data_IF_110466906965
#
_entry.id   IF_110466906965
#
_cell.length_a   1.000
_cell.length_b   1.000
_cell.length_c   1.000
_cell.angle_alpha   90.00
_cell.angle_beta   90.00
_cell.angle_gamma   90.00
#
_symmetry.space_group_name_H-M   'P 1'
#
loop_
_entity.id
_entity.type
_entity.pdbx_description
1 polymer ?
#
# COMPACT_ATOMS: atom_id res chain seq x y z
N UNK A 1 11.44 6.18 -22.71
CA UNK A 1 11.71 7.40 -22.20
C UNK A 1 12.58 7.45 -20.45
N UNK A 2 13.42 7.00 -19.88
CA UNK A 2 13.53 7.07 -18.54
C UNK A 2 13.15 7.89 -17.73
N UNK A 3 12.07 7.73 -17.13
CA UNK A 3 12.20 8.71 -16.18
C UNK A 3 12.65 8.80 -14.78
N UNK A 4 13.87 9.70 -15.22
CA UNK A 4 15.20 10.07 -14.14
C UNK A 4 14.69 10.50 -12.60
N UNK A 5 14.66 9.24 -12.01
CA UNK A 5 14.03 9.08 -10.64
C UNK A 5 15.13 9.54 -9.63
N UNK A 6 16.43 9.31 -10.09
CA UNK A 6 17.67 9.97 -10.11
C UNK A 6 18.11 11.47 -9.62
N UNK A 7 16.89 12.26 -9.97
CA UNK A 7 16.87 13.59 -9.93
C UNK A 7 15.69 14.14 -9.45
N UNK A 8 14.84 13.59 -8.59
CA UNK A 8 14.32 14.05 -7.43
C UNK A 8 14.96 14.58 -6.44
N UNK A 9 14.39 15.12 -5.52
CA UNK A 9 15.01 16.11 -4.30
C UNK A 9 14.76 14.99 -3.84
N UNK A 10 15.85 14.84 -2.64
CA UNK A 10 15.68 13.98 -1.46
C UNK A 10 14.78 13.82 -0.73
N UNK A 11 13.80 15.17 -0.48
CA UNK A 11 13.14 15.42 0.03
C UNK A 11 11.18 14.67 -0.65
N UNK A 12 11.34 14.44 -1.80
CA UNK A 12 10.69 14.15 -2.65
C UNK A 12 10.62 12.83 -2.99
N UNK A 13 11.30 11.91 -2.63
CA UNK A 13 12.03 10.88 -3.28
C UNK A 13 10.54 9.78 -3.00
N UNK A 14 10.14 9.96 -1.15
CA UNK A 14 9.04 8.84 -0.98
C UNK A 14 7.71 9.23 -1.91
N UNK A 15 7.58 10.66 -1.82
CA UNK A 15 6.07 10.74 -2.89
C UNK A 15 6.41 10.45 -4.24
N UNK A 16 7.63 10.13 -4.90
CA UNK A 16 7.41 10.06 -6.23
C UNK A 16 7.64 8.59 -6.23
N UNK A 17 8.35 7.76 -5.60
CA UNK A 17 7.76 6.63 -5.50
C UNK A 17 6.59 5.58 -4.79
N UNK A 18 5.67 6.64 -4.03
CA UNK A 18 4.43 6.41 -3.71
C UNK A 18 3.22 6.65 -4.72
N UNK A 19 3.82 7.46 -5.89
CA UNK A 19 3.03 7.92 -7.26
C UNK A 19 3.38 6.58 -8.35
N UNK A 20 4.78 6.60 -8.32
CA UNK A 20 4.90 5.22 -9.10
C UNK A 20 4.43 4.08 -9.14
N UNK A 21 4.17 3.74 -7.79
CA UNK A 21 4.03 2.22 -7.23
C UNK A 21 2.30 2.13 -7.64
N UNK A 22 1.48 3.39 -7.70
CA UNK A 22 0.08 3.62 -8.07
C UNK A 22 -0.39 3.48 -9.70
N UNK A 23 0.84 4.13 -10.30
CA UNK A 23 1.03 4.05 -11.64
C UNK A 23 0.85 2.26 -12.09
N UNK A 24 1.71 1.92 -11.54
CA UNK A 24 2.63 0.25 -11.52
C UNK A 24 1.34 -0.84 -11.47
N UNK A 25 0.36 -0.23 -10.23
CA UNK A 25 -0.74 -0.98 -9.65
C UNK A 25 -1.74 -0.76 -10.68
N UNK A 26 -2.29 0.40 -11.55
CA UNK A 26 -2.89 1.02 -12.09
C UNK A 26 -2.86 -0.26 -13.61
N UNK A 27 -1.58 -0.69 -14.10
CA UNK A 27 -1.09 -1.17 -14.76
C UNK A 27 -0.98 -2.97 -14.70
N UNK A 28 -1.62 -3.05 -13.34
CA UNK A 28 -1.40 -4.79 -13.01
C UNK A 28 -0.18 -5.37 -13.19
N UNK A 29 0.83 -4.48 -12.72
CA UNK A 29 2.56 -4.84 -12.40
C UNK A 29 1.96 -4.71 -11.29
N UNK A 30 1.60 -5.34 -10.22
CA UNK A 30 1.79 -5.81 -8.46
C UNK A 30 3.06 -5.91 -8.28
N UNK A 31 3.93 -7.06 -9.02
CA UNK A 31 4.85 -7.30 -8.30
C UNK A 31 6.08 -6.14 -8.19
N UNK A 32 5.92 -5.29 -9.16
CA UNK A 32 6.77 -3.82 -8.93
C UNK A 32 6.19 -2.98 -8.47
N UNK A 33 4.60 -2.56 -8.34
CA UNK A 33 4.26 -1.67 -7.40
C UNK A 33 4.61 -1.76 -5.91
N UNK A 34 4.58 -3.33 -5.92
CA UNK A 34 5.45 -3.60 -4.20
C UNK A 34 6.48 -3.17 -3.57
N UNK A 35 7.50 -3.69 -4.77
CA UNK A 35 8.90 -2.95 -4.84
C UNK A 35 9.25 -1.84 -4.34
N UNK A 36 8.23 -0.81 -5.14
CA UNK A 36 8.29 0.37 -5.28
C UNK A 36 7.83 0.88 -3.94
N UNK A 37 6.77 0.44 -3.66
CA UNK A 37 6.14 1.14 -2.51
C UNK A 37 6.90 1.07 -0.99
N UNK A 38 7.50 -0.05 -0.80
CA UNK A 38 8.85 -0.58 0.21
C UNK A 38 9.58 0.64 0.24
N UNK A 39 10.33 1.16 -1.11
CA UNK A 39 11.29 1.57 -1.35
C UNK A 39 10.21 3.56 -1.19
N UNK A 40 8.75 3.89 -1.26
CA UNK A 40 8.40 4.69 -0.87
C UNK A 40 8.40 4.83 0.81
N UNK A 41 7.70 3.94 1.27
CA UNK A 41 7.96 3.73 2.81
C UNK A 41 9.00 3.66 3.49
N UNK A 42 10.34 3.20 2.58
CA UNK A 42 11.84 3.71 3.58
C UNK A 42 11.87 4.76 3.43
N UNK A 43 11.27 5.72 2.99
CA UNK A 43 11.67 7.81 3.14
C UNK A 43 10.71 8.14 4.41
N UNK A 44 11.93 8.24 5.64
CA UNK A 44 11.15 9.12 6.67
C UNK A 44 10.78 10.39 6.52
N UNK A 45 10.92 11.34 4.92
CA UNK A 45 10.06 12.28 5.23
C UNK A 45 8.46 11.98 4.07
N UNK A 46 8.40 10.62 3.66
CA UNK A 46 7.22 10.15 3.47
C UNK A 46 6.10 11.21 4.31
N UNK A 47 5.35 11.82 4.30
CA UNK A 47 4.49 12.44 4.56
C UNK A 47 2.53 11.80 5.12
N UNK A 48 2.47 10.55 4.01
CA UNK A 48 1.62 10.18 3.94
C UNK A 48 1.70 8.54 4.01
N UNK A 49 2.43 8.06 5.04
CA UNK A 49 2.59 7.15 4.73
C UNK A 49 2.01 5.76 4.50
N UNK A 50 0.60 5.78 5.09
CA UNK A 50 -0.77 5.39 5.59
C UNK A 50 -0.86 5.03 3.85
N UNK A 51 -1.41 5.46 3.33
CA UNK A 51 -1.69 5.79 2.10
C UNK A 51 -0.63 5.11 1.12
N UNK A 52 0.41 4.80 1.04
CA UNK A 52 1.48 3.71 1.05
C UNK A 52 1.53 2.51 1.31
N UNK A 53 0.88 2.23 2.47
CA UNK A 53 0.89 0.97 3.49
C UNK A 53 -0.74 0.63 2.53
N UNK A 54 -1.72 1.31 2.71
CA UNK A 54 -3.12 0.80 2.13
C UNK A 54 -2.62 0.32 0.68
N UNK A 55 -2.06 1.15 -0.31
CA UNK A 55 -1.87 0.60 -1.46
C UNK A 55 -1.04 -0.79 -2.07
N UNK A 56 -0.05 -1.02 -1.16
CA UNK A 56 0.80 -2.14 -0.38
C UNK A 56 -0.02 -2.99 -0.68
N UNK A 57 -0.90 -2.82 0.63
CA UNK A 57 -1.66 -3.82 1.16
C UNK A 57 -3.15 -4.37 -0.01
N UNK A 58 -3.46 -3.38 -0.88
CA UNK A 58 -4.08 -3.91 -2.05
C UNK A 58 -3.12 -4.53 -2.88
N UNK A 59 -2.01 -4.06 -3.23
CA UNK A 59 -1.16 -5.09 -4.10
C UNK A 59 -0.47 -6.35 -3.70
N UNK A 60 -0.91 -6.99 -2.52
CA UNK A 60 -0.33 -8.17 -2.02
C UNK A 60 -1.92 -8.62 -1.96
N UNK A 61 -3.42 -8.12 -1.81
CA UNK A 61 -4.28 -8.87 -1.80
C UNK A 61 -4.39 -9.52 -3.64
N UNK A 62 -4.30 -8.52 -4.28
CA UNK A 62 -4.42 -8.73 -6.04
C UNK A 62 -3.19 -9.99 -6.46
N UNK A 63 -2.51 -10.00 -5.63
CA UNK A 63 -1.57 -11.32 -5.20
C UNK A 63 -2.03 -12.65 -4.81
N UNK A 64 -2.92 -12.54 -4.09
CA UNK A 64 -3.85 -13.67 -2.80
C UNK A 64 -2.87 -13.84 -1.68
N UNK A 65 -1.87 -12.86 -1.57
CA UNK A 65 -0.73 -12.79 -0.10
C UNK A 65 -1.55 -12.10 1.20
N UNK A 66 -2.80 -13.13 1.30
CA UNK A 66 -3.62 -12.14 2.22
C UNK A 66 -2.57 -11.80 3.61
N UNK A 67 -2.11 -12.84 4.18
CA UNK A 67 -1.03 -12.48 5.35
C UNK A 67 -0.56 -10.78 5.11
N UNK A 68 0.26 -10.53 3.87
CA UNK A 68 1.05 -9.30 4.04
C UNK A 68 -0.15 -8.20 3.55
N UNK A 69 -1.08 -8.90 2.77
CA UNK A 69 -2.39 -7.74 2.76
C UNK A 69 -2.76 -6.90 4.18
N UNK A 70 -3.42 -7.92 4.62
CA UNK A 70 -3.95 -7.81 6.40
C UNK A 70 -2.82 -7.06 7.14
N UNK A 71 -1.68 -7.24 7.27
CA UNK A 71 -0.16 -6.51 7.86
C UNK A 71 -0.48 -4.74 7.77
N UNK A 72 -0.44 -5.19 6.05
CA UNK A 72 -0.18 -3.66 5.15
C UNK A 72 -1.22 -2.84 5.98
N UNK A 73 -2.38 -3.15 5.77
CA UNK A 73 -3.68 -2.69 6.23
C UNK A 73 -3.79 -2.53 7.81
N UNK A 74 -2.99 -3.03 8.44
CA UNK A 74 -2.98 -2.26 10.15
C UNK A 74 -1.98 -1.69 10.04
N UNK A 75 -0.95 -1.31 9.53
CA UNK A 75 -0.21 -0.24 8.92
C UNK A 75 -0.53 0.75 8.79
N UNK A 76 -1.43 0.75 8.07
CA UNK A 76 -1.95 1.86 7.38
C UNK A 76 -3.14 2.58 8.38
N UNK A 77 -3.69 1.50 8.89
CA UNK A 77 -4.59 2.10 10.27
C UNK A 77 -4.28 2.69 11.19
N UNK A 78 -2.51 2.39 11.46
CA UNK A 78 -2.24 3.05 12.27
C UNK A 78 -1.72 4.25 12.31
N UNK A 79 -1.83 4.74 10.79
CA UNK A 79 -1.11 6.50 10.71
C UNK A 79 -2.30 7.54 10.88
N UNK A 80 -1.95 8.17 11.84
CA UNK A 80 -3.46 9.41 12.33
C UNK A 80 -3.35 10.11 10.96
N UNK A 81 -2.73 10.21 9.98
CA UNK A 81 -3.07 11.24 8.68
C UNK A 81 -3.57 10.35 8.02
N UNK A 82 -3.87 8.90 8.02
CA UNK A 82 -4.57 8.02 6.94
C UNK A 82 -5.92 8.27 7.52
N UNK A 83 -6.59 9.57 6.15
CA UNK A 83 -8.12 9.63 5.89
C UNK A 83 -8.50 9.08 4.53
N UNK A 84 -8.33 7.39 4.61
CA UNK A 84 -9.26 6.79 3.43
C UNK A 84 -10.43 5.65 4.55
N UNK A 85 -10.68 6.24 5.30
CA UNK A 85 -11.33 4.75 6.27
C UNK A 85 -12.56 3.95 5.57
N UNK A 86 -13.22 4.45 4.83
CA UNK A 86 -14.12 3.37 3.69
C UNK A 86 -13.56 1.84 3.18
N UNK A 87 -12.50 2.48 2.23
CA UNK A 87 -11.89 1.61 1.45
C UNK A 87 -11.44 0.19 1.58
N UNK A 88 -10.49 0.85 3.12
CA UNK A 88 -9.67 -0.09 3.73
C UNK A 88 -10.02 -0.75 4.46
N UNK A 89 -11.07 -0.66 5.38
CA UNK A 89 -11.65 -1.64 6.37
C UNK A 89 -12.67 -2.28 5.23
N UNK A 90 -13.18 -2.48 4.26
CA UNK A 90 -13.33 -3.37 3.46
C UNK A 90 -12.62 -3.87 2.52
N UNK A 91 -11.23 -3.36 2.31
CA UNK A 91 -10.45 -4.24 1.55
C UNK A 91 -9.50 -5.48 2.87
N UNK A 92 -9.61 -5.07 3.81
CA UNK A 92 -9.20 -5.53 5.19
C UNK A 92 -9.49 -7.10 5.33
N UNK A 93 -11.76 -6.58 5.39
CA UNK A 93 -12.16 -7.37 5.72
C UNK A 93 -12.29 -8.64 3.94
N UNK A 94 -12.43 -8.18 3.11
CA UNK A 94 -12.11 -9.32 1.69
C UNK A 94 -10.98 -10.16 2.38
N UNK A 95 -9.63 -9.44 2.24
CA UNK A 95 -8.68 -9.93 2.53
C UNK A 95 -8.88 -11.76 3.88
N UNK A 96 -9.32 -11.11 4.79
CA UNK A 96 -9.57 -11.60 6.03
C UNK A 96 -10.61 -12.95 5.20
N UNK A 97 -11.96 -12.48 4.76
CA UNK A 97 -12.89 -13.49 3.86
C UNK A 97 -11.87 -14.36 3.25
N UNK A 98 -11.18 -14.25 2.22
CA UNK A 98 -10.00 -14.39 1.44
C UNK A 98 -9.44 -16.11 1.98
N UNK A 99 -8.41 -15.62 3.32
CA UNK A 99 -8.11 -16.35 3.91
C UNK A 99 -8.60 -17.26 4.88
N UNK A 100 -10.22 -17.23 4.78
CA UNK A 100 -10.96 -17.97 5.66
C UNK A 100 -11.06 -17.93 6.91
N UNK A 101 -10.69 -16.58 7.35
CA UNK A 101 -11.02 -15.63 8.82
C UNK A 101 -12.41 -14.83 8.66
N UNK A 102 -13.31 -15.63 8.60
CA UNK A 102 -14.60 -15.12 8.41
C UNK A 102 -15.22 -13.98 9.71
N UNK A 103 -14.63 -14.46 11.34
CA UNK A 103 -15.00 -14.33 12.48
C UNK A 103 -14.31 -12.64 12.63
N UNK A 104 -12.80 -12.28 11.60
CA UNK A 104 -11.94 -11.26 11.90
C UNK A 104 -12.23 -10.19 10.20
N UNK A 105 -12.81 -11.00 9.56
CA UNK A 105 -13.92 -10.12 8.44
C UNK A 105 -14.78 -9.35 8.84
N UNK A 106 -15.67 -9.97 9.85
CA UNK A 106 -16.94 -9.27 10.36
C UNK A 106 -16.59 -8.11 11.16
N UNK A 107 -15.45 -7.96 11.81
CA UNK A 107 -14.87 -7.59 12.31
C UNK A 107 -13.90 -6.20 12.12
N UNK A 108 -13.31 -6.32 11.36
CA UNK A 108 -13.08 -5.15 9.99
C UNK A 108 -13.91 -4.35 9.87
#
# INVERSE_FOLDING_TARGET
ACAKWDLIPSSQRGLAYFVKGSILQGLDRNDEAIKVYHKALADPKLDTPGNAWHNLGFSYSLKGEHDEAIKAYHKASSDPKFDMSGNMWLNLGNAYSDKGEYDEAIKA
#
